data_IF_603205126016
#
_entry.id   IF_603205126016
#
_cell.length_a   1.000
_cell.length_b   1.000
_cell.length_c   1.000
_cell.angle_alpha   90.00
_cell.angle_beta   90.00
_cell.angle_gamma   90.00
#
_symmetry.space_group_name_H-M   'P 1'
#
loop_
_entity.id
_entity.type
_entity.pdbx_description
1 polymer ?
#
# COMPACT_ATOMS: atom_id res chain seq x y z
N UNK A 1 -18.78 30.56 -5.51
CA UNK A 1 -17.34 30.83 -5.51
C UNK A 1 -16.33 30.27 -5.69
N UNK A 2 -15.43 29.75 -7.09
CA UNK A 2 -15.02 29.36 -7.34
C UNK A 2 -13.40 28.60 -6.47
N UNK A 3 -13.42 27.48 -6.68
CA UNK A 3 -12.33 27.02 -5.71
C UNK A 3 -10.87 26.91 -6.76
N UNK A 4 -10.90 28.16 -7.42
CA UNK A 4 -9.70 27.54 -8.30
C UNK A 4 -8.25 27.76 -7.89
N UNK A 5 -8.27 28.19 -6.37
CA UNK A 5 -7.06 28.73 -6.15
C UNK A 5 -5.30 27.87 -5.28
N UNK A 6 -6.00 26.40 -6.08
CA UNK A 6 -5.28 25.44 -5.05
C UNK A 6 -4.05 24.86 -5.85
N UNK A 7 -4.03 24.26 -7.44
CA UNK A 7 -3.08 24.05 -8.01
C UNK A 7 -2.22 24.62 -8.81
N UNK A 8 -2.25 25.31 -8.88
CA UNK A 8 -1.25 26.31 -9.11
C UNK A 8 -0.45 26.98 -8.34
N UNK A 9 -0.73 27.23 -7.21
CA UNK A 9 0.31 27.16 -5.91
C UNK A 9 0.98 26.58 -5.69
N UNK A 10 0.87 25.57 -5.89
CA UNK A 10 1.81 24.24 -5.64
C UNK A 10 3.16 23.79 -6.47
N UNK A 11 2.14 24.19 -7.51
CA UNK A 11 3.58 24.03 -9.14
C UNK A 11 4.57 24.96 -8.95
N UNK A 12 4.33 26.06 -8.11
CA UNK A 12 5.25 27.62 -8.35
C UNK A 12 6.37 27.31 -6.93
N UNK A 13 6.39 26.51 -5.82
CA UNK A 13 6.79 26.46 -5.28
C UNK A 13 8.01 25.51 -5.22
N UNK A 14 9.38 26.71 -5.23
CA UNK A 14 10.81 26.31 -5.31
C UNK A 14 10.95 24.63 -4.49
N UNK A 15 11.57 23.83 -5.09
CA UNK A 15 11.91 22.43 -4.21
C UNK A 15 12.86 23.12 -3.61
N UNK A 16 12.90 22.58 -2.39
CA UNK A 16 13.93 22.84 -0.60
C UNK A 16 15.34 22.06 -1.44
N UNK A 17 16.15 21.92 -0.66
CA UNK A 17 17.46 20.71 -1.42
C UNK A 17 17.12 19.59 -1.01
N UNK A 18 16.12 18.83 -0.47
CA UNK A 18 15.31 17.46 0.03
C UNK A 18 16.39 16.51 0.43
N UNK A 19 16.02 15.37 0.45
CA UNK A 19 16.63 14.42 1.44
C UNK A 19 17.75 14.16 0.29
N UNK A 20 19.10 14.14 0.74
CA UNK A 20 20.16 13.65 0.21
C UNK A 20 20.23 12.70 -0.66
N UNK A 21 20.19 11.81 -1.60
CA UNK A 21 20.37 11.08 -2.55
C UNK A 21 19.74 10.60 -2.87
N UNK A 22 17.99 11.20 -2.61
CA UNK A 22 16.45 10.19 -2.81
C UNK A 22 16.49 10.05 -4.65
N UNK A 23 16.52 9.38 -5.22
CA UNK A 23 15.80 8.62 -6.35
C UNK A 23 14.81 8.59 -7.09
N UNK A 24 14.04 8.02 -5.85
CA UNK A 24 12.47 7.51 -6.02
C UNK A 24 12.02 7.21 -4.94
N UNK A 25 10.62 6.73 -5.10
CA UNK A 25 9.61 5.49 -4.13
C UNK A 25 10.40 4.22 -4.85
N UNK A 26 10.73 3.53 -3.76
CA UNK A 26 11.21 1.96 -3.79
C UNK A 26 10.05 1.40 -3.50
N UNK A 27 9.36 0.66 -2.53
CA UNK A 27 8.25 0.38 -2.23
C UNK A 27 7.05 1.24 -1.30
N UNK A 28 5.73 0.70 -1.31
CA UNK A 28 5.15 1.18 -0.29
C UNK A 28 4.38 -0.18 0.48
N UNK A 29 4.30 0.04 1.67
CA UNK A 29 3.85 -0.78 2.64
C UNK A 29 2.78 -1.16 2.71
N UNK A 30 1.64 -2.03 2.63
CA UNK A 30 0.48 -2.31 3.10
C UNK A 30 0.04 -3.24 3.80
N UNK A 31 -0.76 -3.45 5.10
CA UNK A 31 -1.44 -4.20 6.24
C UNK A 31 -2.56 -4.66 5.75
N UNK A 32 -3.06 -5.77 5.34
CA UNK A 32 -4.01 -6.80 4.63
C UNK A 32 -4.32 -7.68 5.71
N UNK A 33 -5.86 -8.26 5.46
CA UNK A 33 -6.68 -8.83 7.06
C UNK A 33 -5.98 -10.50 6.29
N UNK A 34 -5.65 -10.74 5.07
CA UNK A 34 -4.77 -12.03 4.62
C UNK A 34 -4.02 -11.66 3.32
N UNK A 35 -3.27 -11.83 3.28
CA UNK A 35 -1.96 -11.87 2.22
C UNK A 35 -2.27 -12.88 0.73
N UNK A 36 -2.51 -13.56 1.63
CA UNK A 36 -2.87 -14.52 0.15
C UNK A 36 -4.02 -14.11 -0.70
N UNK A 37 -4.36 -13.29 -0.57
CA UNK A 37 -6.16 -13.11 -0.88
C UNK A 37 -5.84 -12.08 -1.70
N UNK A 38 -4.78 -10.95 -1.23
CA UNK A 38 -4.39 -10.19 -1.70
C UNK A 38 -3.51 -10.35 -2.77
N UNK A 39 -2.60 -10.61 -2.91
CA UNK A 39 -1.97 -11.32 -4.03
C UNK A 39 -2.61 -11.81 -5.12
N UNK A 40 -3.33 -12.72 -4.69
CA UNK A 40 -4.01 -13.12 -5.03
C UNK A 40 -5.25 -12.26 -6.49
N UNK A 41 -5.66 -11.28 -5.84
CA UNK A 41 -6.15 -9.93 -6.54
C UNK A 41 -5.18 -9.15 -7.09
N UNK A 42 -4.15 -8.84 -6.34
CA UNK A 42 -2.99 -8.50 -7.40
C UNK A 42 -2.39 -9.04 -8.67
N UNK A 43 -2.23 -10.36 -8.23
CA UNK A 43 -1.52 -11.38 -9.45
C UNK A 43 -2.57 -11.33 -11.10
N UNK A 44 -4.05 -11.74 -10.00
CA UNK A 44 -4.81 -12.41 -11.33
C UNK A 44 -5.71 -11.05 -12.01
N UNK A 45 -5.96 -10.48 -11.14
CA UNK A 45 -7.14 -9.20 -11.41
C UNK A 45 -6.20 -8.13 -12.20
N UNK A 46 -5.34 -7.87 -11.41
CA UNK A 46 -4.21 -6.70 -11.50
C UNK A 46 -2.96 -6.66 -12.56
N UNK A 47 -3.08 -8.31 -12.75
CA UNK A 47 -1.28 -8.55 -13.57
C UNK A 47 -0.20 -8.21 -12.63
N UNK A 48 0.09 -8.07 -11.74
CA UNK A 48 0.95 -7.49 -10.87
C UNK A 48 1.55 -8.91 -10.61
N UNK A 49 3.36 -8.67 -10.69
CA UNK A 49 4.39 -9.89 -10.15
C UNK A 49 4.37 -9.74 -8.66
N UNK A 50 4.46 -11.37 -8.14
CA UNK A 50 4.93 -11.62 -7.17
C UNK A 50 6.50 -11.88 -7.17
N UNK A 51 7.33 -10.84 -6.57
CA UNK A 51 8.41 -10.92 -6.83
C UNK A 51 9.11 -11.89 -5.44
N UNK A 52 8.83 -11.60 -4.41
CA UNK A 52 9.30 -12.85 -3.93
C UNK A 52 8.44 -12.78 -2.29
N UNK A 53 8.47 -14.07 -1.36
CA UNK A 53 8.35 -14.11 -0.40
C UNK A 53 8.86 -14.28 1.05
N UNK A 54 8.44 -13.47 2.43
CA UNK A 54 8.78 -13.94 3.20
C UNK A 54 7.85 -14.66 4.52
N UNK A 55 9.02 -15.47 5.27
CA UNK A 55 7.69 -15.92 6.30
C UNK A 55 7.58 -15.17 7.66
N UNK A 56 7.49 -16.24 8.79
CA UNK A 56 7.10 -15.49 9.80
C UNK A 56 8.39 -15.01 10.66
N UNK A 57 8.07 -13.99 11.05
CA UNK A 57 8.92 -12.98 11.84
C UNK A 57 8.50 -12.40 13.42
N UNK A 58 9.08 -12.61 14.01
CA UNK A 58 8.40 -12.38 15.57
C UNK A 58 9.70 -12.13 16.62
N UNK A 59 9.65 -11.44 17.66
CA UNK A 59 10.78 -11.44 18.65
C UNK A 59 10.24 -11.60 19.52
N UNK A 60 10.53 -12.96 20.61
CA UNK A 60 9.97 -13.20 21.78
C UNK A 60 10.41 -12.24 23.32
N UNK A 61 11.69 -11.69 23.21
CA UNK A 61 12.13 -10.89 24.35
C UNK A 61 12.41 -9.47 23.90
N UNK A 62 12.34 -8.45 25.00
CA UNK A 62 12.99 -6.61 24.41
C UNK A 62 12.05 -6.24 23.76
N UNK A 63 12.07 -5.06 23.08
CA UNK A 63 11.16 -3.91 22.27
C UNK A 63 11.10 -3.66 20.72
N UNK A 64 12.14 -4.70 20.15
CA UNK A 64 13.06 -4.92 18.76
C UNK A 64 11.58 -4.28 17.93
N UNK A 65 10.28 -5.26 17.78
CA UNK A 65 9.86 -4.87 17.14
C UNK A 65 8.56 -3.75 17.39
N UNK A 66 8.85 -2.71 18.42
CA UNK A 66 8.38 -1.74 18.74
C UNK A 66 9.66 -0.59 18.23
N UNK A 67 10.32 -0.46 18.39
CA UNK A 67 11.90 -0.31 18.04
C UNK A 67 11.72 0.24 16.89
N UNK A 68 11.77 -0.42 15.85
CA UNK A 68 11.99 -0.82 14.24
C UNK A 68 10.85 -0.56 13.32
N UNK A 69 9.61 -1.04 14.07
CA UNK A 69 8.38 -1.46 13.18
C UNK A 69 7.25 -0.37 13.66
N UNK A 70 7.81 0.41 14.95
CA UNK A 70 6.39 0.76 15.18
C UNK A 70 5.53 0.06 15.32
N UNK A 71 5.47 -1.84 15.70
CA UNK A 71 3.90 -2.41 16.40
C UNK A 71 4.03 -2.72 18.19
N UNK A 72 3.59 -3.60 18.24
CA UNK A 72 3.22 -4.23 19.83
C UNK A 72 4.99 -5.05 19.79
N UNK A 73 5.31 -5.54 20.56
CA UNK A 73 6.49 -5.69 20.68
C UNK A 73 6.20 -7.10 20.83
N UNK A 74 4.78 -7.65 21.00
CA UNK A 74 4.94 -9.20 20.97
C UNK A 74 3.99 -9.06 19.67
N UNK A 75 4.00 -8.58 18.68
CA UNK A 75 3.44 -8.50 17.26
C UNK A 75 4.60 -9.57 16.44
N UNK A 76 3.30 -10.38 15.32
CA UNK A 76 4.29 -11.14 14.93
C UNK A 76 3.89 -10.87 13.14
N UNK A 77 4.64 -10.93 12.37
CA UNK A 77 4.28 -11.30 11.06
C UNK A 77 4.21 -12.20 10.36
N UNK A 78 2.97 -12.58 10.13
CA UNK A 78 2.24 -13.91 9.94
C UNK A 78 2.65 -14.20 8.36
N UNK A 79 2.90 -13.74 7.57
CA UNK A 79 2.82 -13.59 6.18
C UNK A 79 3.54 -11.70 5.49
N UNK A 80 4.19 -12.39 4.51
CA UNK A 80 4.73 -10.87 3.48
C UNK A 80 5.46 -11.28 2.45
N UNK A 81 4.19 -10.38 1.11
CA UNK A 81 4.82 -10.39 0.00
C UNK A 81 5.51 -9.27 -0.66
N UNK A 82 6.31 -9.46 -1.26
CA UNK A 82 6.84 -8.25 -2.54
C UNK A 82 5.68 -8.31 -3.83
N UNK A 83 5.65 -7.39 -4.35
CA UNK A 83 4.61 -7.31 -5.53
C UNK A 83 5.26 -6.09 -6.02
N UNK A 84 4.91 -6.92 -7.57
CA UNK A 84 5.29 -5.33 -8.73
C UNK A 84 4.07 -4.79 -9.85
N UNK A 85 3.75 -4.09 -9.98
CA UNK A 85 2.46 -3.87 -10.61
C UNK A 85 3.35 -2.60 -11.81
N UNK A 86 3.63 -3.32 -13.09
CA UNK A 86 3.97 -2.83 -14.68
C UNK A 86 5.45 -1.96 -13.52
N UNK A 87 5.56 -0.93 -14.33
CA UNK A 87 6.75 -0.10 -14.00
C UNK A 87 6.94 0.92 -12.56
N UNK A 88 6.17 0.72 -11.69
CA UNK A 88 5.58 1.61 -10.64
C UNK A 88 6.68 1.25 -9.63
N UNK A 89 6.30 1.89 -8.91
CA UNK A 89 7.22 1.16 -7.29
C UNK A 89 6.41 -0.42 -7.05
N UNK A 90 7.26 -1.12 -6.33
CA UNK A 90 7.11 -1.92 -5.55
C UNK A 90 6.13 -2.10 -4.24
N UNK A 91 5.09 -3.32 -4.03
CA UNK A 91 4.23 -3.20 -3.04
C UNK A 91 4.86 -3.93 -2.08
N UNK A 92 4.71 -3.99 -0.57
CA UNK A 92 5.24 -4.78 0.13
C UNK A 92 3.81 -5.15 1.42
N UNK A 93 3.57 -6.28 0.96
CA UNK A 93 2.00 -6.45 1.52
C UNK A 93 2.41 -7.87 2.99
N UNK A 94 1.81 -7.02 4.07
CA UNK A 94 1.62 -7.43 5.49
C UNK A 94 0.86 -8.02 5.99
N UNK A 95 0.68 -9.18 6.16
CA UNK A 95 -0.22 -9.87 7.41
C UNK A 95 0.26 -9.52 9.16
N UNK A 96 -0.24 -9.49 9.57
CA UNK A 96 0.44 -9.13 11.35
C UNK A 96 -1.03 -10.03 12.24
N UNK A 97 -0.22 -10.51 13.33
CA UNK A 97 -1.16 -10.53 14.08
C UNK A 97 -0.11 -9.79 15.53
N UNK A 98 -0.77 -9.37 16.60
CA UNK A 98 -0.58 -8.72 17.41
C UNK A 98 -1.55 -8.20 18.75
N UNK A 99 -1.35 -8.43 19.83
CA UNK A 99 -2.60 -8.34 21.28
C UNK A 99 -3.23 -7.11 20.89
N UNK A 100 -3.06 -6.01 20.27
CA UNK A 100 -4.13 -4.76 20.08
C UNK A 100 -3.81 -4.29 18.78
N UNK A 101 -3.83 -5.58 18.11
CA UNK A 101 -4.43 -4.93 17.05
C UNK A 101 -5.71 -4.53 16.67
N UNK A 102 -5.93 -3.56 15.47
CA UNK A 102 -7.38 -3.04 15.18
C UNK A 102 -7.75 -3.76 14.11
N UNK A 103 -9.03 -4.30 13.54
CA UNK A 103 -9.66 -4.83 12.58
C UNK A 103 -10.66 -4.06 11.95
N UNK A 104 -10.92 -2.79 12.07
CA UNK A 104 -11.13 -1.70 11.59
C UNK A 104 -10.60 -1.59 10.07
N UNK A 105 -11.08 -1.61 8.96
CA UNK A 105 -10.74 -0.84 7.75
C UNK A 105 -11.06 0.58 7.89
N UNK A 106 -9.78 1.24 7.54
CA UNK A 106 -9.71 2.78 7.61
C UNK A 106 -10.65 3.28 6.41
N UNK A 107 -11.44 4.29 6.84
CA UNK A 107 -11.76 5.26 5.29
C UNK A 107 -10.76 6.27 4.83
N UNK A 108 -10.62 6.41 3.40
CA UNK A 108 -10.01 7.38 3.01
C UNK A 108 -9.34 8.83 3.74
N UNK A 109 -10.78 9.29 4.58
CA UNK A 109 -11.00 9.82 5.56
C UNK A 109 -10.59 10.08 6.87
N UNK A 110 -9.67 8.97 7.11
CA UNK A 110 -9.29 8.80 8.52
C UNK A 110 -7.58 8.79 8.27
N UNK A 111 -7.36 8.64 9.88
CA UNK A 111 -5.71 8.98 10.12
C UNK A 111 -4.92 8.10 9.01
N UNK A 112 -5.29 6.82 8.92
CA UNK A 112 -4.28 5.74 8.23
C UNK A 112 -5.03 5.53 7.24
N UNK A 113 -6.34 6.25 6.13
CA UNK A 113 -6.34 6.05 5.52
C UNK A 113 -5.57 6.58 4.21
N UNK A 114 -5.71 5.52 2.98
CA UNK A 114 -4.54 5.57 1.86
C UNK A 114 -5.69 4.68 0.85
N UNK A 115 -4.61 5.12 -0.63
CA UNK A 115 -4.99 4.43 -1.73
C UNK A 115 -4.08 4.04 -2.38
N UNK A 116 -4.22 3.49 -3.24
CA UNK A 116 -3.64 3.53 -4.32
C UNK A 116 -4.17 3.89 -6.06
N UNK A 117 -3.45 4.34 -6.41
CA UNK A 117 -3.76 5.27 -8.02
C UNK A 117 -2.77 4.02 -9.12
N UNK A 118 -3.89 3.76 -9.84
CA UNK A 118 -2.71 2.94 -11.21
C UNK A 118 -2.74 3.85 -12.45
N UNK A 119 -2.15 3.68 -13.06
CA UNK A 119 -2.08 4.64 -14.61
C UNK A 119 -2.55 3.70 -15.63
N UNK A 120 -3.70 3.51 -16.57
CA UNK A 120 -4.16 2.52 -17.31
C UNK A 120 -4.38 3.77 -19.16
N UNK A 121 -3.83 2.54 -20.11
CA UNK A 121 -3.97 3.26 -21.13
C UNK A 121 -5.71 4.03 -21.12
N UNK A 122 -6.26 2.97 -21.11
CA UNK A 122 -8.14 3.32 -21.46
C UNK A 122 -8.68 2.90 -19.99
N UNK A 123 -9.52 4.17 -19.86
CA UNK A 123 -10.02 3.94 -18.13
C UNK A 123 -11.18 3.08 -18.38
N UNK A 124 -11.82 3.66 -19.71
CA UNK A 124 -13.56 3.01 -19.96
C UNK A 124 -13.43 1.33 -19.95
N UNK A 125 -12.29 0.73 -20.97
CA UNK A 125 -11.92 -0.30 -20.62
C UNK A 125 -11.20 -1.65 -19.37
N UNK A 126 -10.73 -0.22 -19.08
CA UNK A 126 -10.01 -0.63 -17.21
C UNK A 126 -11.30 -1.24 -16.36
N UNK A 127 -12.58 0.25 -16.58
CA UNK A 127 -13.21 0.01 -15.65
C UNK A 127 -14.19 -1.27 -15.64
N UNK A 128 -14.74 -1.38 -17.02
CA UNK A 128 -15.27 -2.88 -17.59
C UNK A 128 -14.89 -4.05 -16.91
N UNK A 129 -13.55 -4.24 -17.52
CA UNK A 129 -12.34 -5.09 -17.01
C UNK A 129 -12.91 -5.53 -15.45
N UNK A 130 -12.42 -4.10 -14.76
CA UNK A 130 -13.02 -4.53 -13.24
C UNK A 130 -14.41 -4.97 -12.54
N UNK A 131 -15.06 -3.99 -13.46
CA UNK A 131 -16.42 -4.83 -12.98
C UNK A 131 -16.83 -6.54 -13.54
N UNK A 132 -16.33 -6.99 -14.46
CA UNK A 132 -16.02 -8.70 -14.82
C UNK A 132 -15.52 -9.28 -13.90
N UNK A 133 -14.63 -8.92 -13.16
CA UNK A 133 -14.01 -9.69 -11.74
C UNK A 133 -14.51 -9.09 -10.93
N UNK A 134 -15.87 -8.81 -10.75
CA UNK A 134 -16.88 -8.16 -9.57
C UNK A 134 -16.00 -6.76 -8.44
N UNK A 135 -15.04 -6.21 -9.20
CA UNK A 135 -14.68 -5.31 -8.39
C UNK A 135 -15.85 -4.01 -8.14
N UNK A 136 -15.85 -3.12 -6.89
CA UNK A 136 -16.83 -2.65 -7.11
C UNK A 136 -16.45 -1.27 -7.44
N UNK A 137 -16.88 -0.32 -8.45
CA UNK A 137 -16.67 0.84 -9.03
C UNK A 137 -17.50 1.39 -8.20
N UNK A 138 -17.04 2.96 -7.66
CA UNK A 138 -17.26 3.87 -7.26
C UNK A 138 -17.23 5.17 -8.14
N UNK A 139 -18.59 5.85 -8.33
CA UNK A 139 -18.89 7.06 -9.02
C UNK A 139 -19.02 6.72 -10.33
#
# INVERSE_FOLDING_TARGET
MSSEGSISTYMTKQRGPGMPGLRGLDHYGMTVPNVDAAVGFFAHVLGCEELYKLGTFRVEEGDWMTEHLNVHARAEITNMRMIRCGQGGNGELFEYEAPDKRHEQQRNSDNAGHHLCFYVDNIFDAVEYLKGHGVTILG
#
